data_IF_191947474316
#
_entry.id   IF_191947474316
#
_cell.length_a   1.000
_cell.length_b   1.000
_cell.length_c   1.000
_cell.angle_alpha   90.00
_cell.angle_beta   90.00
_cell.angle_gamma   90.00
#
_symmetry.space_group_name_H-M   'P 1'
#
loop_
_entity.id
_entity.type
_entity.pdbx_description
1 polymer ?
#
# COMPACT_ATOMS: atom_id res chain seq x y z
N UNK A 1 -2.57 6.94 -8.34
CA UNK A 1 -3.63 7.16 -8.15
C UNK A 1 -4.25 5.57 -7.66
N UNK A 2 -4.54 5.01 -8.34
CA UNK A 2 -4.70 3.58 -8.33
C UNK A 2 -3.76 3.11 -7.10
N UNK A 3 -2.78 3.41 -6.51
CA UNK A 3 -2.04 2.60 -5.84
C UNK A 3 -2.45 3.20 -4.50
N UNK A 4 -2.88 4.67 -4.18
CA UNK A 4 -3.44 5.22 -2.90
C UNK A 4 -5.27 4.70 -2.78
N UNK A 5 -5.83 4.43 -3.23
CA UNK A 5 -6.82 4.03 -2.80
C UNK A 5 -7.04 1.94 -2.56
N UNK A 6 -5.81 1.19 -3.37
CA UNK A 6 -5.40 0.40 -3.27
C UNK A 6 -4.85 0.12 -1.77
N UNK A 7 -4.25 1.06 -0.97
CA UNK A 7 -3.48 0.98 0.24
C UNK A 7 -4.09 1.26 0.94
N UNK A 8 -5.42 2.22 0.67
CA UNK A 8 -6.54 2.21 1.86
C UNK A 8 -7.50 1.67 2.58
N UNK A 9 -8.10 0.63 0.95
CA UNK A 9 -8.59 -0.46 1.45
C UNK A 9 -7.98 -1.44 2.32
N UNK A 10 -6.51 -2.07 2.09
CA UNK A 10 -6.05 -2.95 2.58
C UNK A 10 -5.96 -2.40 4.20
N UNK A 11 -5.59 -1.03 4.45
CA UNK A 11 -4.67 -0.22 5.76
C UNK A 11 -6.29 -0.38 6.65
N UNK A 12 -7.42 -0.18 6.16
CA UNK A 12 -8.89 -0.34 6.73
C UNK A 12 -9.35 -1.51 7.31
N UNK A 13 -9.25 -2.71 6.27
CA UNK A 13 -9.36 -3.64 6.27
C UNK A 13 -8.69 -4.03 7.70
N UNK A 14 -7.23 -4.11 7.42
CA UNK A 14 -6.34 -4.64 8.40
C UNK A 14 -6.88 -4.12 9.84
N UNK A 15 -6.54 -2.66 10.15
CA UNK A 15 -7.31 -1.66 11.30
C UNK A 15 -8.86 -2.44 11.85
N UNK A 16 -9.55 -3.18 10.85
CA UNK A 16 -10.81 -3.62 11.51
C UNK A 16 -11.16 -4.59 11.63
N UNK A 17 -10.64 -5.47 10.34
CA UNK A 17 -10.41 -6.65 10.32
C UNK A 17 -9.47 -7.83 11.09
N UNK A 18 -8.54 -7.18 11.11
CA UNK A 18 -7.13 -7.63 11.07
C UNK A 18 -6.34 -8.23 10.35
N UNK A 19 -5.11 -8.60 10.65
CA UNK A 19 -3.71 -8.76 9.38
C UNK A 19 -4.14 -10.03 7.99
N UNK A 20 -4.74 -10.97 8.73
CA UNK A 20 -5.33 -11.96 7.74
C UNK A 20 -6.30 -11.67 6.98
N UNK A 21 -6.91 -11.28 7.21
CA UNK A 21 -8.10 -10.69 6.11
C UNK A 21 -7.88 -9.21 5.32
N UNK A 22 -7.25 -8.53 5.89
CA UNK A 22 -6.15 -7.62 4.58
C UNK A 22 -5.39 -8.27 3.95
N UNK A 23 -4.25 -9.36 4.18
CA UNK A 23 -3.90 -10.30 3.55
C UNK A 23 -4.73 -10.90 2.45
N UNK A 24 -5.96 -11.61 2.75
CA UNK A 24 -6.76 -11.95 1.76
C UNK A 24 -6.86 -11.26 0.70
N UNK A 25 -7.51 -9.64 1.02
CA UNK A 25 -7.91 -9.14 0.42
C UNK A 25 -6.97 -8.30 -0.91
N UNK A 26 -5.53 -8.50 -0.23
CA UNK A 26 -4.39 -7.93 -1.25
C UNK A 26 -4.11 -9.20 -2.30
N UNK A 27 -4.47 -10.29 -1.88
CA UNK A 27 -4.32 -11.35 -2.45
C UNK A 27 -5.50 -11.47 -3.95
N UNK A 28 -6.78 -11.01 -3.45
CA UNK A 28 -7.77 -10.92 -4.29
C UNK A 28 -7.73 -9.75 -5.47
N UNK A 29 -7.35 -8.42 -4.58
CA UNK A 29 -6.84 -7.58 -5.47
C UNK A 29 -5.94 -7.59 -6.27
N UNK A 30 -4.80 -8.18 -6.12
CA UNK A 30 -3.52 -8.64 -7.21
C UNK A 30 -4.18 -9.44 -8.21
N UNK A 31 -5.17 -10.14 -7.71
CA UNK A 31 -5.11 -11.07 -9.19
C UNK A 31 -6.05 -10.41 -9.69
N UNK A 32 -7.27 -9.56 -9.09
CA UNK A 32 -8.28 -9.04 -10.08
C UNK A 32 -7.67 -8.16 -11.04
N UNK A 33 -6.55 -7.21 -10.49
CA UNK A 33 -6.00 -6.34 -11.06
C UNK A 33 -5.29 -7.15 -12.29
N UNK A 34 -4.60 -7.97 -12.32
CA UNK A 34 -3.61 -8.60 -13.06
C UNK A 34 -4.77 -9.29 -14.38
N UNK A 35 -6.20 -9.25 -14.32
CA UNK A 35 -6.53 -9.88 -14.75
C UNK A 35 -7.25 -9.05 -15.73
N UNK A 36 -7.87 -7.85 -15.25
CA UNK A 36 -8.42 -6.84 -15.68
C UNK A 36 -7.13 -5.57 -16.62
N UNK A 37 -6.04 -5.66 -15.80
CA UNK A 37 -5.70 -4.49 -16.67
C UNK A 37 -4.07 -4.60 -16.79
N UNK A 38 -3.55 -5.78 -16.13
CA UNK A 38 -2.08 -5.60 -15.98
C UNK A 38 -1.20 -6.62 -16.47
N UNK A 39 -2.23 -7.92 -17.01
CA UNK A 39 -1.29 -8.77 -17.03
C UNK A 39 -0.07 -9.20 -15.95
N UNK A 40 0.66 -10.03 -16.87
CA UNK A 40 1.91 -10.66 -15.67
C UNK A 40 3.07 -9.63 -15.25
N UNK A 41 3.09 -8.83 -16.27
CA UNK A 41 4.45 -7.42 -15.89
C UNK A 41 3.43 -7.08 -14.42
N UNK A 42 2.66 -6.53 -14.79
CA UNK A 42 1.55 -5.61 -13.65
C UNK A 42 1.17 -6.31 -12.79
N UNK A 43 1.15 -7.77 -12.45
CA UNK A 43 1.16 -8.29 -11.73
C UNK A 43 2.47 -8.36 -10.63
N UNK A 44 3.72 -8.30 -11.33
CA UNK A 44 4.68 -8.53 -10.88
C UNK A 44 5.18 -6.90 -9.81
N UNK A 45 5.10 -6.05 -10.57
CA UNK A 45 4.95 -4.54 -10.01
C UNK A 45 4.11 -4.47 -8.75
N UNK A 46 2.65 -5.01 -9.37
CA UNK A 46 1.69 -4.82 -7.88
C UNK A 46 1.77 -5.79 -6.76
N UNK A 47 2.37 -6.88 -7.01
CA UNK A 47 2.71 -7.93 -6.17
C UNK A 47 4.15 -7.37 -5.06
N UNK A 48 4.94 -7.28 -5.89
CA UNK A 48 6.45 -6.32 -5.19
C UNK A 48 6.04 -5.16 -4.82
N UNK A 49 4.83 -4.30 -4.81
CA UNK A 49 4.57 -2.94 -3.93
C UNK A 49 3.94 -3.50 -2.62
N UNK A 50 2.64 -4.18 -3.24
CA UNK A 50 1.54 -4.95 -2.39
C UNK A 50 2.32 -5.39 -1.23
N UNK A 51 3.31 -6.56 -1.30
CA UNK A 51 3.81 -6.82 -0.51
C UNK A 51 4.75 -6.27 0.68
N UNK A 52 5.26 -5.58 0.32
CA UNK A 52 6.26 -4.23 0.84
C UNK A 52 5.49 -3.93 1.85
N UNK A 53 4.26 -3.31 1.58
CA UNK A 53 3.02 -2.13 2.18
C UNK A 53 3.03 -2.69 2.84
N UNK A 54 2.53 -4.26 2.84
CA UNK A 54 1.27 -5.22 3.16
C UNK A 54 2.30 -5.57 4.96
N UNK A 55 3.38 -5.53 4.15
CA UNK A 55 4.74 -6.22 5.46
C UNK A 55 4.79 -4.87 6.72
N UNK A 56 5.04 -3.73 5.81
CA UNK A 56 5.46 -2.56 6.63
C UNK A 56 4.06 -2.38 7.35
N UNK A 57 2.74 -2.13 6.91
CA UNK A 57 1.20 -2.22 7.93
C UNK A 57 1.35 -3.23 8.87
N UNK A 58 1.88 -4.35 8.33
CA UNK A 58 1.68 -5.57 9.64
C UNK A 58 2.60 -5.03 10.88
N UNK A 59 3.77 -4.46 10.53
CA UNK A 59 4.92 -4.22 11.63
C UNK A 59 4.27 -3.20 12.35
N UNK A 60 3.48 -2.45 11.78
CA UNK A 60 3.58 -0.94 12.22
C UNK A 60 2.05 -0.57 13.02
N UNK A 61 1.40 -1.62 12.51
CA UNK A 61 -0.39 -0.98 12.91
C UNK A 61 -0.21 -1.30 14.45
N UNK A 62 0.38 -2.14 15.54
CA UNK A 62 0.33 -2.66 16.55
C UNK A 62 1.09 -1.11 16.82
N UNK A 63 2.17 -0.84 16.68
CA UNK A 63 3.08 -0.06 17.35
C UNK A 63 2.52 1.08 17.63
N UNK A 64 1.86 1.94 15.83
CA UNK A 64 1.69 2.89 16.16
C UNK A 64 -0.38 3.41 16.74
N UNK A 65 -0.87 4.25 17.15
CA UNK A 65 -1.89 4.19 17.78
C UNK A 65 -2.65 4.80 17.01
N UNK A 66 -4.34 4.84 16.43
CA UNK A 66 -4.80 4.85 15.58
C UNK A 66 -4.54 6.31 15.09
N UNK A 67 -4.65 7.44 15.74
CA UNK A 67 -4.74 8.64 15.68
C UNK A 67 -2.98 8.95 14.73
N UNK A 68 -2.55 7.84 14.69
CA UNK A 68 -0.58 7.89 14.38
C UNK A 68 -1.22 7.46 12.68
N UNK A 69 -2.00 6.70 12.38
CA UNK A 69 -2.39 5.49 10.92
C UNK A 69 -1.78 6.20 9.54
N UNK A 70 -2.06 7.41 9.61
CA UNK A 70 -1.76 8.32 8.59
C UNK A 70 -0.18 8.24 8.15
N UNK A 71 0.64 8.06 9.65
CA UNK A 71 2.35 7.73 9.69
C UNK A 71 2.24 6.42 8.77
N UNK A 72 1.83 5.07 9.69
CA UNK A 72 1.68 4.13 8.66
C UNK A 72 1.49 3.93 7.57
N UNK A 73 0.42 5.05 6.99
CA UNK A 73 0.04 5.05 5.44
C UNK A 73 1.19 5.18 4.73
N UNK A 74 1.92 6.67 4.87
CA UNK A 74 2.86 7.21 4.70
C UNK A 74 4.29 6.11 4.37
N UNK A 75 4.61 5.32 5.29
CA UNK A 75 5.63 4.63 5.37
C UNK A 75 4.92 3.27 4.05
N UNK A 76 3.88 3.12 4.17
CA UNK A 76 3.59 1.53 3.36
C UNK A 76 3.51 2.26 1.92
N UNK A 77 3.21 3.63 1.97
CA UNK A 77 3.00 3.64 0.33
C UNK A 77 4.67 3.77 -0.05
N UNK A 78 5.91 4.43 0.83
CA UNK A 78 7.37 4.39 0.54
C UNK A 78 7.69 3.18 0.02
N UNK A 79 7.46 2.15 1.18
CA UNK A 79 7.51 0.84 0.85
C UNK A 79 7.33 0.11 -0.59
N UNK A 80 5.61 0.47 -0.15
CA UNK A 80 5.26 0.30 -2.17
C UNK A 80 6.13 0.27 -3.07
N UNK A 81 6.08 1.78 -2.89
CA UNK A 81 6.85 2.49 -3.89
C UNK A 81 8.55 1.98 -4.25
N UNK A 82 9.04 1.36 -3.28
CA UNK A 82 10.38 0.76 -3.27
C UNK A 82 10.17 -0.35 -3.70
N UNK A 83 9.31 -1.21 -3.21
CA UNK A 83 9.19 -2.94 -3.78
C UNK A 83 8.73 -2.59 -5.47
N UNK A 84 7.84 -1.24 -6.12
CA UNK A 84 8.20 -1.64 -7.81
C UNK A 84 9.03 -1.45 -8.12
N UNK A 85 9.72 -0.07 -7.59
CA UNK A 85 11.13 0.51 -8.11
C UNK A 85 11.85 -0.90 -8.53
N UNK A 86 12.02 -1.68 -7.07
CA UNK A 86 13.19 -2.86 -7.26
C UNK A 86 12.75 -3.49 -8.09
N UNK A 87 11.63 -3.79 -8.68
CA UNK A 87 11.45 -4.76 -10.05
C UNK A 87 11.75 -3.91 -11.23
N UNK A 88 11.54 -2.75 -11.11
CA UNK A 88 12.02 -1.97 -12.24
C UNK A 88 13.78 -2.56 -12.45
N UNK A 89 14.32 -1.96 -11.52
CA UNK A 89 15.65 -2.26 -11.90
C UNK A 89 15.96 -3.21 -11.87
N UNK A 90 15.49 -4.59 -11.61
CA UNK A 90 15.55 -6.01 -11.79
C UNK A 90 15.48 -6.15 -13.06
N UNK A 91 14.29 -5.63 -14.17
CA UNK A 91 14.10 -6.05 -15.31
C UNK A 91 14.38 -5.48 -15.95
N UNK A 92 15.13 -3.67 -15.73
CA UNK A 92 15.67 -3.22 -16.91
C UNK A 92 17.00 -3.50 -16.82
N UNK A 93 17.66 -3.95 -15.75
CA UNK A 93 19.07 -4.24 -15.32
C UNK A 93 19.87 -3.17 -15.50
N UNK A 94 18.92 -1.72 -14.95
CA UNK A 94 19.67 -0.44 -15.15
C UNK A 94 19.91 0.19 -13.89
N UNK A 95 20.96 0.46 -13.40
CA UNK A 95 20.72 1.26 -12.14
C UNK A 95 20.16 2.87 -12.00
N UNK A 96 20.11 3.15 -13.00
CA UNK A 96 19.61 4.36 -13.60
C UNK A 96 17.90 5.02 -13.26
N UNK A 97 16.81 3.78 -13.05
CA UNK A 97 16.40 3.51 -12.90
C UNK A 97 16.03 4.04 -10.91
N UNK A 98 17.03 4.11 -10.18
CA UNK A 98 17.01 4.84 -8.70
C UNK A 98 16.39 6.20 -8.99
N UNK A 99 17.02 6.83 -9.90
CA UNK A 99 16.42 7.96 -9.75
C UNK A 99 15.20 8.28 -9.85
N UNK A 100 14.13 7.76 -10.38
CA UNK A 100 12.93 7.80 -9.89
C UNK A 100 12.44 7.50 -8.55
N UNK A 101 13.54 6.81 -8.06
CA UNK A 101 13.11 6.50 -6.28
C UNK A 101 13.08 7.98 -5.57
N UNK A 102 13.57 9.42 -5.96
CA UNK A 102 13.24 10.42 -5.17
C UNK A 102 11.56 11.46 -5.60
N UNK A 103 11.60 11.05 -6.74
CA UNK A 103 10.29 11.39 -7.41
C UNK A 103 9.25 10.46 -6.97
N UNK A 104 9.34 8.91 -7.10
CA UNK A 104 8.71 8.10 -5.91
C UNK A 104 8.46 8.61 -4.61
N UNK A 105 9.42 8.83 -4.13
CA UNK A 105 9.29 9.04 -2.36
C UNK A 105 8.49 10.17 -2.31
N UNK A 106 8.57 11.53 -3.14
CA UNK A 106 8.14 12.46 -2.53
C UNK A 106 6.51 12.48 -2.88
N UNK A 107 5.96 11.32 -3.94
CA UNK A 107 5.09 11.22 -4.95
C UNK A 107 4.26 9.81 -3.38
N UNK A 108 5.16 9.26 -2.85
CA UNK A 108 4.72 8.21 -1.75
C UNK A 108 4.34 9.20 -0.45
N UNK A 109 5.09 10.72 -0.16
CA UNK A 109 4.84 10.93 1.26
C UNK A 109 2.98 11.43 0.70
N UNK A 110 3.30 12.40 -0.49
CA UNK A 110 1.83 12.99 -0.60
C UNK A 110 0.65 11.90 -0.39
N UNK A 111 0.94 11.29 -1.63
CA UNK A 111 -0.55 9.79 -1.38
C UNK A 111 -0.55 8.98 0.04
N UNK A 112 0.45 9.03 0.88
CA UNK A 112 0.83 8.37 1.98
C UNK A 112 -0.21 9.21 2.92
N UNK A 113 -0.23 10.61 3.08
CA UNK A 113 -0.97 11.43 4.01
C UNK A 113 -2.14 11.53 3.50
N UNK A 114 -2.56 11.44 2.29
CA UNK A 114 -3.90 12.01 1.83
C UNK A 114 -4.87 10.62 2.16
N UNK A 115 -3.94 9.13 1.58
CA UNK A 115 -4.35 7.89 2.06
C UNK A 115 -4.58 7.53 3.27
N UNK A 116 -3.63 7.81 4.19
CA UNK A 116 -3.85 7.62 5.97
C UNK A 116 -4.87 8.66 6.28
N UNK A 117 -5.25 10.06 6.11
CA UNK A 117 -6.00 10.79 6.91
C UNK A 117 -7.35 9.96 6.27
N UNK A 118 -7.74 9.74 4.78
CA UNK A 118 -8.78 9.26 3.96
C UNK A 118 -8.94 7.66 5.13
N UNK A 119 -8.16 6.88 5.19
CA UNK A 119 -7.97 5.41 6.04
C UNK A 119 -8.47 5.56 7.62
N UNK A 120 -8.04 6.81 8.14
CA UNK A 120 -8.23 7.30 9.29
C UNK A 120 -9.93 7.14 9.97
N UNK A 121 -10.53 8.44 8.76
CA UNK A 121 -11.84 8.97 8.42
C UNK A 121 -12.49 7.57 8.27
N UNK A 122 -12.44 6.42 7.16
CA UNK A 122 -13.44 5.47 6.76
C UNK A 122 -13.48 4.58 8.49
N UNK A 123 -12.53 4.12 8.94
CA UNK A 123 -12.20 3.72 10.15
C UNK A 123 -13.09 4.01 11.05
N UNK A 124 -12.59 5.02 11.29
CA UNK A 124 -14.08 5.87 12.26
C UNK A 124 -15.04 5.68 12.27
N UNK A 125 -15.56 6.06 10.53
CA UNK A 125 -17.03 6.07 10.50
C UNK A 125 -17.55 4.64 10.84
N UNK A 126 -17.10 3.31 10.07
CA UNK A 126 -16.60 2.17 10.09
C UNK A 126 -17.24 1.54 11.70
N UNK A 127 -16.68 1.92 12.62
CA UNK A 127 -16.38 1.68 13.81
C UNK A 127 -17.69 2.29 14.45
N UNK A 128 -18.28 3.63 14.08
CA UNK A 128 -19.83 3.77 14.63
C UNK A 128 -20.88 3.19 13.96
N UNK A 129 -20.70 2.92 12.52
CA UNK A 129 -21.80 2.29 12.10
C UNK A 129 -22.11 0.69 12.79
N UNK A 130 -20.70 0.20 12.97
CA UNK A 130 -20.63 -0.99 13.91
C UNK A 130 -21.17 -1.27 14.92
N UNK A 131 -21.00 -0.53 15.65
CA UNK A 131 -21.59 -0.40 17.22
C UNK A 131 -23.57 -0.03 16.86
#
# INVERSE_FOLDING_TARGET
>A
MKLGLANIVTLVTMALLGRREAGAVLVVRLILGSAFAGGFSGLMFSAAGGAAAYIVMCLLIKVFPEKLMWVVSVLAALAHNAGQLAVAVWLSGSASMLYYGTVLAAAGVITGVFTGFGAMYLTRAAKKLVK
#
